data_IF_936770775324
#
_entry.id   IF_936770775324
#
_cell.length_a   1.000
_cell.length_b   1.000
_cell.length_c   1.000
_cell.angle_alpha   90.00
_cell.angle_beta   90.00
_cell.angle_gamma   90.00
#
_symmetry.space_group_name_H-M   'P 1'
#
loop_
_entity.id
_entity.type
_entity.pdbx_description
1 polymer ?
#
# COMPACT_ATOMS: atom_id res chain seq x y z
N UNK A 1 8.27 -4.79 -1.43
CA UNK A 1 7.36 -5.93 -2.36
C UNK A 1 7.06 -5.69 -4.04
N UNK A 2 7.03 -6.36 -5.05
CA UNK A 2 7.04 -6.08 -6.45
C UNK A 2 5.48 -5.77 -6.00
N UNK A 3 4.61 -5.16 -7.08
CA UNK A 3 3.39 -4.31 -7.53
C UNK A 3 2.88 -4.86 -8.36
N UNK A 4 3.65 -4.79 -9.22
CA UNK A 4 3.29 -5.77 -10.76
C UNK A 4 3.59 -6.74 -11.44
N UNK A 5 3.03 -7.83 -12.10
CA UNK A 5 3.53 -8.93 -12.42
C UNK A 5 2.75 -8.86 -13.82
N UNK A 6 3.44 -10.06 -14.80
CA UNK A 6 2.49 -10.43 -16.30
C UNK A 6 1.37 -11.15 -15.80
N UNK A 7 0.32 -11.69 -16.77
CA UNK A 7 -0.90 -12.08 -16.25
C UNK A 7 -0.62 -13.39 -16.08
N UNK A 8 1.03 -14.13 -16.28
CA UNK A 8 1.25 -15.53 -15.42
C UNK A 8 1.91 -15.63 -14.25
N UNK A 9 2.38 -15.05 -13.64
CA UNK A 9 2.95 -14.35 -12.78
C UNK A 9 4.27 -14.03 -12.95
N UNK A 10 4.63 -13.46 -14.37
CA UNK A 10 5.88 -12.81 -14.90
C UNK A 10 6.51 -11.95 -14.12
N UNK A 11 7.90 -11.68 -13.14
CA UNK A 11 8.51 -10.82 -12.76
C UNK A 11 9.17 -9.64 -13.24
N UNK A 12 9.54 -10.52 -14.63
CA UNK A 12 10.36 -9.47 -15.49
C UNK A 12 9.47 -8.84 -16.66
N UNK A 13 8.76 -7.25 -16.19
CA UNK A 13 7.73 -6.88 -16.79
C UNK A 13 8.26 -5.27 -17.29
N UNK A 14 9.83 -5.12 -17.04
CA UNK A 14 10.18 -3.70 -17.19
C UNK A 14 9.41 -3.07 -18.41
N UNK A 15 9.35 -1.50 -18.44
CA UNK A 15 8.87 -0.88 -19.68
C UNK A 15 9.75 -0.76 -20.81
N UNK A 16 9.94 -0.72 -21.79
CA UNK A 16 10.63 -0.12 -23.35
C UNK A 16 9.65 0.37 -24.02
N UNK A 17 10.45 1.67 -25.01
CA UNK A 17 9.79 1.95 -26.10
C UNK A 17 9.73 1.33 -27.22
N UNK A 18 9.15 1.53 -28.18
CA UNK A 18 8.95 1.09 -29.45
C UNK A 18 9.12 2.12 -30.51
N UNK A 19 10.29 2.78 -31.32
CA UNK A 19 10.12 3.61 -31.65
C UNK A 19 9.66 4.06 -33.38
N UNK A 20 9.46 3.18 -33.54
CA UNK A 20 9.16 3.01 -34.94
C UNK A 20 7.74 2.37 -35.09
N UNK A 21 6.93 2.30 -34.31
CA UNK A 21 5.72 1.78 -34.07
C UNK A 21 4.71 2.52 -33.83
N UNK A 22 3.85 3.46 -34.71
CA UNK A 22 2.73 4.25 -34.48
C UNK A 22 1.79 3.55 -33.68
N UNK A 23 1.31 4.43 -32.18
CA UNK A 23 -0.30 3.98 -31.41
C UNK A 23 -1.09 4.42 -32.04
N UNK A 24 -2.07 3.87 -31.42
CA UNK A 24 -3.71 4.31 -31.80
C UNK A 24 -4.34 5.85 -31.93
N UNK A 25 -4.30 6.00 -33.04
CA UNK A 25 -4.53 7.66 -33.77
C UNK A 25 -3.20 7.81 -33.77
N UNK A 26 -2.29 7.43 -34.09
CA UNK A 26 -0.52 7.86 -34.22
C UNK A 26 -0.10 8.47 -32.57
N UNK A 27 -0.88 8.17 -31.63
CA UNK A 27 0.10 8.13 -30.17
C UNK A 27 1.30 7.93 -30.35
N UNK A 28 2.21 9.02 -29.45
CA UNK A 28 3.75 8.47 -29.21
C UNK A 28 3.84 8.78 -27.92
N UNK A 29 4.55 8.35 -27.34
CA UNK A 29 5.68 6.73 -27.69
C UNK A 29 4.40 5.70 -27.30
N UNK A 30 4.84 4.79 -28.02
CA UNK A 30 4.35 3.34 -28.00
C UNK A 30 5.47 2.35 -26.84
N UNK A 31 4.78 2.27 -25.99
CA UNK A 31 6.11 1.75 -24.94
C UNK A 31 4.92 -0.07 -24.62
N UNK A 32 5.96 -0.94 -24.16
CA UNK A 32 5.18 -2.38 -23.85
C UNK A 32 6.37 -2.83 -22.70
N UNK A 33 5.69 -3.21 -21.47
CA UNK A 33 5.72 -3.52 -20.18
C UNK A 33 4.93 -2.40 -18.89
N UNK A 34 5.14 -2.72 -17.83
CA UNK A 34 4.87 -1.44 -16.88
C UNK A 34 6.18 -0.71 -16.52
N UNK A 35 6.09 0.50 -16.49
CA UNK A 35 6.78 1.40 -15.28
C UNK A 35 6.55 0.92 -13.95
N UNK A 36 5.80 1.02 -13.55
CA UNK A 36 5.63 0.93 -12.32
C UNK A 36 6.23 -0.80 -11.33
N UNK A 37 6.33 -1.77 -11.86
CA UNK A 37 7.40 -2.72 -11.71
C UNK A 37 8.32 -2.34 -10.61
N UNK A 38 9.13 -0.93 -11.00
CA UNK A 38 10.20 -0.34 -9.59
C UNK A 38 9.81 0.65 -8.84
N UNK A 39 8.25 0.81 -8.91
CA UNK A 39 7.56 1.57 -8.00
C UNK A 39 7.78 0.94 -6.68
N UNK A 40 7.74 2.16 -5.98
CA UNK A 40 7.52 2.31 -4.35
C UNK A 40 6.25 2.22 -3.92
N UNK A 41 5.21 1.50 -3.86
CA UNK A 41 3.97 1.61 -3.66
C UNK A 41 3.47 1.22 -2.22
N UNK A 42 3.28 2.18 -1.17
CA UNK A 42 2.99 1.90 0.07
C UNK A 42 1.96 1.23 0.51
N UNK A 43 0.42 1.46 -0.23
CA UNK A 43 -0.68 1.34 -0.60
C UNK A 43 -0.68 -0.45 -0.25
N UNK A 44 0.10 -1.02 -1.13
CA UNK A 44 0.13 -2.35 -1.19
C UNK A 44 -0.01 -3.40 0.19
N UNK A 45 0.60 -2.65 1.27
CA UNK A 45 0.41 -3.44 2.60
C UNK A 45 -1.13 -3.45 2.66
N UNK A 46 -1.02 -2.33 2.76
CA UNK A 46 -2.88 -1.92 3.21
C UNK A 46 -3.74 -2.89 2.39
N UNK A 47 -3.45 -3.38 0.97
CA UNK A 47 -4.50 -3.97 0.34
C UNK A 47 -4.17 -5.61 1.13
N UNK A 48 -3.09 -5.67 1.25
CA UNK A 48 -2.92 -7.08 1.75
C UNK A 48 -3.14 -7.18 3.41
N UNK A 49 -2.99 -6.72 4.03
CA UNK A 49 -3.99 -6.99 5.36
C UNK A 49 -4.96 -6.76 5.45
N UNK A 50 -5.70 -5.55 4.48
CA UNK A 50 -7.31 -5.88 5.01
C UNK A 50 -7.89 -7.05 3.82
N UNK A 51 -7.47 -7.55 2.93
CA UNK A 51 -7.39 -9.01 2.35
C UNK A 51 -7.32 -10.13 3.22
N UNK A 52 -6.55 -10.14 3.84
CA UNK A 52 -6.15 -11.30 5.48
C UNK A 52 -7.11 -10.81 6.31
N UNK A 53 -7.52 -9.64 7.03
CA UNK A 53 -8.53 -9.55 7.42
C UNK A 53 -9.57 -10.23 7.06
N UNK A 54 -10.24 -9.77 5.76
CA UNK A 54 -11.17 -10.20 5.05
C UNK A 54 -11.68 -11.89 5.24
N UNK A 55 -10.90 -12.23 4.63
CA UNK A 55 -10.55 -13.52 4.63
C UNK A 55 -10.81 -14.52 6.28
N UNK A 56 -10.37 -14.00 6.99
CA UNK A 56 -10.04 -14.59 8.21
C UNK A 56 -11.58 -14.01 9.01
N UNK A 57 -12.15 -12.94 8.68
CA UNK A 57 -13.85 -12.40 9.00
C UNK A 57 -15.29 -13.61 7.88
N UNK A 58 -14.35 -14.27 6.46
CA UNK A 58 -14.73 -14.81 6.00
C UNK A 58 -15.06 -16.23 6.45
N UNK A 59 -14.03 -16.84 7.24
CA UNK A 59 -13.83 -17.99 7.60
C UNK A 59 -12.56 -18.68 7.71
N UNK A 60 -11.75 -18.02 6.67
CA UNK A 60 -10.16 -18.39 5.95
C UNK A 60 -9.59 -17.92 7.35
N UNK A 61 -9.57 -19.06 8.54
CA UNK A 61 -8.94 -18.31 9.52
C UNK A 61 -7.53 -18.37 9.53
N UNK A 62 -6.66 -17.07 10.84
CA UNK A 62 -5.21 -17.16 10.51
C UNK A 62 -4.60 -18.43 11.29
N UNK A 63 -3.69 -18.75 10.40
CA UNK A 63 -3.14 -20.32 11.20
C UNK A 63 -1.64 -19.18 11.88
N UNK A 64 -0.84 -20.58 12.23
CA UNK A 64 -0.03 -20.08 12.97
C UNK A 64 1.81 -19.40 12.07
N UNK A 65 1.51 -20.12 11.24
CA UNK A 65 2.74 -19.82 9.72
C UNK A 65 2.26 -18.10 9.64
N UNK A 66 0.94 -17.82 9.18
CA UNK A 66 0.46 -16.31 9.11
C UNK A 66 1.41 -15.43 9.66
N UNK A 67 1.27 -15.58 10.94
CA UNK A 67 1.19 -14.20 12.21
C UNK A 67 2.78 -14.01 11.53
N UNK A 68 3.88 -14.90 11.20
CA UNK A 68 5.26 -14.24 10.98
C UNK A 68 5.21 -12.83 9.64
N UNK A 69 4.47 -13.43 8.96
CA UNK A 69 4.02 -13.14 7.55
C UNK A 69 3.55 -11.71 7.60
N UNK A 70 2.50 -11.19 8.64
CA UNK A 70 2.05 -10.21 8.85
C UNK A 70 3.05 -9.43 9.80
N UNK A 71 3.54 -9.74 10.37
CA UNK A 71 4.09 -9.00 11.68
C UNK A 71 5.54 -8.65 10.83
N UNK A 72 5.47 -9.25 9.55
CA UNK A 72 7.09 -8.52 8.87
C UNK A 72 6.90 -7.69 7.67
N UNK A 73 5.60 -7.86 7.70
CA UNK A 73 4.69 -6.68 6.57
C UNK A 73 4.52 -5.36 7.50
N UNK A 74 4.08 -5.01 8.42
CA UNK A 74 3.73 -4.26 9.37
C UNK A 74 5.18 -3.63 10.17
N UNK A 75 6.26 -4.17 10.30
CA UNK A 75 7.62 -3.94 10.81
C UNK A 75 8.15 -3.47 9.69
N UNK A 76 7.85 -3.56 8.31
CA UNK A 76 8.25 -3.05 7.26
C UNK A 76 7.82 -1.40 7.25
N UNK A 77 6.13 -1.40 7.29
CA UNK A 77 5.32 -0.40 7.80
C UNK A 77 5.92 0.74 8.73
N UNK A 78 6.23 -0.04 10.02
CA UNK A 78 6.93 1.17 10.64
C UNK A 78 7.94 1.85 10.73
N UNK A 79 8.97 0.95 9.83
CA UNK A 79 10.23 1.89 9.16
C UNK A 79 9.97 2.86 8.15
N UNK A 80 8.66 2.97 7.40
CA UNK A 80 8.63 3.56 5.99
C UNK A 80 7.76 3.89 5.93
N UNK A 81 6.51 4.00 6.53
CA UNK A 81 5.25 4.17 6.41
C UNK A 81 5.70 6.31 5.98
N UNK A 82 6.07 6.77 6.90
CA UNK A 82 6.21 8.19 6.56
C UNK A 82 7.09 8.68 5.05
N UNK A 83 7.40 7.71 4.29
CA UNK A 83 8.57 7.52 3.22
C UNK A 83 7.46 8.38 2.36
N UNK A 84 7.67 9.30 0.95
CA UNK A 84 7.23 9.41 -0.05
C UNK A 84 7.09 7.94 -0.68
N UNK A 85 5.80 7.91 -1.56
CA UNK A 85 5.52 6.97 -2.66
C UNK A 85 4.85 7.17 -3.72
N UNK A 86 4.78 6.11 -4.95
CA UNK A 86 4.41 6.05 -5.80
C UNK A 86 2.65 6.23 -6.03
N UNK A 87 2.04 5.78 -4.94
CA UNK A 87 0.66 5.82 -4.96
C UNK A 87 -0.03 4.25 -6.31
N UNK A 88 -1.02 4.13 -5.76
CA UNK A 88 -1.92 3.77 -6.56
C UNK A 88 -2.34 4.25 -8.30
N UNK A 89 -1.88 5.25 -8.56
CA UNK A 89 -2.17 5.76 -9.10
C UNK A 89 -1.02 5.96 -10.41
N UNK A 90 0.13 4.93 -9.96
CA UNK A 90 1.23 4.79 -11.05
C UNK A 90 2.13 6.41 -11.74
N UNK A 91 1.78 7.11 -11.02
CA UNK A 91 1.57 8.45 -12.02
C UNK A 91 3.73 8.49 -12.25
N UNK A 92 4.03 9.04 -13.18
CA UNK A 92 5.36 9.40 -13.61
C UNK A 92 5.92 10.25 -13.14
N UNK A 93 5.48 11.28 -12.28
CA UNK A 93 5.74 12.40 -11.40
C UNK A 93 6.22 12.01 -10.61
N UNK A 94 7.21 10.79 -9.89
CA UNK A 94 7.88 10.68 -8.77
C UNK A 94 7.06 10.09 -7.73
N UNK A 95 7.96 10.41 -7.06
CA UNK A 95 7.62 9.78 -5.27
C UNK A 95 6.74 11.42 -4.36
N UNK A 96 5.70 11.10 -4.24
CA UNK A 96 4.91 12.22 -3.22
C UNK A 96 4.72 11.31 -2.20
N UNK A 97 4.09 12.38 -0.81
CA UNK A 97 3.07 12.08 0.16
C UNK A 97 1.62 12.04 -0.36
N UNK A 98 1.23 10.59 -0.88
CA UNK A 98 0.12 10.51 -1.27
C UNK A 98 -0.96 9.92 -0.02
N UNK A 99 -2.33 11.03 0.21
CA UNK A 99 -3.11 10.57 1.37
C UNK A 99 -3.75 9.57 1.03
N UNK A 100 -3.62 8.69 -0.19
CA UNK A 100 -4.41 7.71 -0.07
C UNK A 100 -3.30 6.47 0.81
N UNK A 101 -2.21 6.57 0.53
CA UNK A 101 -1.10 5.61 0.51
C UNK A 101 -0.86 6.13 2.22
N UNK A 102 -0.88 6.92 2.85
CA UNK A 102 -1.15 7.19 4.27
C UNK A 102 -2.23 6.42 4.62
N UNK A 103 -3.20 6.77 4.34
CA UNK A 103 -4.41 6.44 4.52
C UNK A 103 -4.34 4.55 4.54
N UNK A 104 -4.06 4.14 3.61
CA UNK A 104 -3.78 2.47 3.36
C UNK A 104 -2.95 1.83 4.21
N UNK A 105 -1.67 2.53 4.89
CA UNK A 105 -0.81 2.37 5.76
C UNK A 105 -1.64 2.48 7.21
N UNK A 106 -2.51 3.53 7.45
CA UNK A 106 -3.41 3.25 8.57
C UNK A 106 -3.86 2.33 8.64
N UNK A 107 -4.88 1.49 7.63
CA UNK A 107 -5.41 0.44 7.65
C UNK A 107 -4.81 -0.66 8.04
N UNK A 108 -3.57 -1.37 6.92
CA UNK A 108 -2.21 -2.14 7.58
C UNK A 108 -2.78 -2.06 9.20
N UNK A 109 -2.19 -1.31 10.04
CA UNK A 109 -1.90 -1.06 11.05
C UNK A 109 -3.07 -1.34 11.61
N UNK A 110 -4.43 -0.42 11.58
CA UNK A 110 -5.74 -1.18 12.14
C UNK A 110 -6.31 -2.68 11.97
N UNK A 111 -5.68 -3.47 10.72
CA UNK A 111 -6.27 -4.54 10.22
C UNK A 111 -5.06 -5.46 11.07
N UNK A 112 -3.78 -5.75 11.19
CA UNK A 112 -3.50 -6.22 12.03
C UNK A 112 -3.78 -5.99 13.45
N UNK A 113 -3.99 -5.00 14.19
CA UNK A 113 -4.26 -4.65 15.55
C UNK A 113 -5.31 -6.00 15.73
N UNK A 114 -6.52 -5.67 15.24
CA UNK A 114 -7.80 -6.64 15.68
C UNK A 114 -8.06 -7.90 14.81
N UNK A 115 -7.18 -8.03 14.18
CA UNK A 115 -6.39 -9.81 13.66
C UNK A 115 -5.74 -9.90 14.99
N UNK A 116 -4.94 -9.86 15.34
CA UNK A 116 -4.29 -10.38 16.50
C UNK A 116 -5.18 -9.97 18.06
N UNK A 117 -5.92 -9.37 18.02
CA UNK A 117 -7.26 -9.24 19.35
C UNK A 117 -8.05 -10.16 18.83
N UNK A 118 -8.43 -10.76 17.81
CA UNK A 118 -8.94 -12.27 17.89
C UNK A 118 -8.83 -13.85 18.46
N UNK A 119 -7.22 -13.50 18.59
CA UNK A 119 -6.82 -14.88 18.69
C UNK A 119 -5.99 -14.77 20.28
N UNK A 120 -6.11 -15.53 21.19
CA UNK A 120 -5.19 -16.10 22.33
C UNK A 120 -4.10 -16.17 21.83
N UNK A 121 -3.60 -17.22 21.07
CA UNK A 121 -2.56 -17.45 20.50
C UNK A 121 -1.45 -16.51 19.50
N UNK A 122 -1.91 -15.53 19.21
CA UNK A 122 -1.40 -14.05 18.60
C UNK A 122 -0.52 -13.43 19.09
N UNK A 123 0.48 -12.63 18.13
CA UNK A 123 1.80 -11.98 18.50
C UNK A 123 1.11 -10.41 19.27
N UNK A 124 0.42 -10.90 20.49
CA UNK A 124 -0.24 -9.16 20.87
C UNK A 124 1.17 -8.63 21.56
N UNK A 125 2.43 -8.90 21.63
CA UNK A 125 3.27 -7.86 21.90
C UNK A 125 3.56 -6.73 21.16
N UNK A 126 3.29 -6.93 19.92
CA UNK A 126 3.06 -5.47 19.24
C UNK A 126 2.42 -4.74 19.15
N UNK A 127 0.91 -5.14 19.74
CA UNK A 127 -0.44 -3.99 19.35
C UNK A 127 -0.12 -2.85 20.15
N UNK A 128 0.82 -2.84 21.46
CA UNK A 128 0.71 -1.13 21.95
C UNK A 128 1.35 -0.01 21.11
N UNK A 129 2.62 -0.79 20.32
CA UNK A 129 2.91 0.05 19.29
C UNK A 129 2.56 0.59 18.30
N UNK A 130 1.92 -0.81 17.91
CA UNK A 130 0.81 -0.23 16.51
C UNK A 130 -0.22 0.40 16.76
N UNK A 131 -1.26 0.07 17.63
CA UNK A 131 -1.89 1.02 18.31
C UNK A 131 -1.47 3.01 18.73
N UNK A 132 -0.30 3.31 18.59
CA UNK A 132 0.73 4.21 18.73
C UNK A 132 1.08 4.79 17.26
N UNK A 133 1.28 3.77 16.20
CA UNK A 133 1.99 4.17 14.95
C UNK A 133 0.24 4.70 14.03
N UNK A 134 -0.87 3.77 14.15
CA UNK A 134 -1.94 3.83 13.50
C UNK A 134 -2.52 5.31 13.69
N UNK A 135 -2.74 5.64 15.14
CA UNK A 135 -3.12 6.89 15.68
C UNK A 135 -2.65 8.45 15.15
N UNK A 136 -1.14 7.96 15.12
CA UNK A 136 -0.32 9.46 14.75
C UNK A 136 -0.49 9.51 12.98
N UNK A 137 -0.85 7.99 12.35
CA UNK A 137 -0.91 8.29 10.92
C UNK A 137 -2.07 8.81 10.79
N UNK A 138 -3.17 8.12 11.79
CA UNK A 138 -4.74 9.33 11.37
C UNK A 138 -4.53 10.82 12.04
N UNK A 139 -4.28 10.43 13.00
CA UNK A 139 -3.71 12.52 12.97
C UNK A 139 -3.17 13.20 12.19
N UNK A 140 -2.44 12.61 11.26
CA UNK A 140 -1.47 13.19 10.22
C UNK A 140 -2.13 12.94 9.16
N UNK A 141 -3.13 12.10 8.46
CA UNK A 141 -4.12 12.19 7.25
C UNK A 141 -4.91 13.14 7.85
N UNK A 142 -5.26 13.41 8.63
CA UNK A 142 -6.73 14.69 8.87
C UNK A 142 -5.90 15.87 8.87
N UNK A 143 -4.55 16.17 9.90
CA UNK A 143 -4.29 17.63 9.41
C UNK A 143 -3.84 18.13 8.13
N UNK A 144 -2.77 17.25 7.27
CA UNK A 144 -2.31 17.16 5.77
C UNK A 144 -2.56 17.04 4.66
N UNK A 145 -3.86 15.98 5.22
CA UNK A 145 -4.63 15.51 4.14
C UNK A 145 -6.17 16.22 3.74
N UNK A 146 -6.25 16.73 4.39
CA UNK A 146 -7.41 17.49 4.26
C UNK A 146 -7.57 18.80 4.07
N UNK A 147 -8.10 19.19 3.17
CA UNK A 147 -8.38 20.97 2.85
C UNK A 147 -9.50 21.41 3.61
N UNK A 148 -9.88 22.26 4.57
CA UNK A 148 -10.93 22.90 4.92
C UNK A 148 -11.38 23.91 4.24
N UNK A 149 -10.99 24.25 3.01
CA UNK A 149 -11.49 25.38 2.23
C UNK A 149 -12.17 24.53 0.81
N UNK A 150 -11.89 23.40 0.42
CA UNK A 150 -12.40 22.57 -0.18
C UNK A 150 -12.95 21.44 0.28
N UNK A 151 -13.03 21.06 1.43
CA UNK A 151 -13.79 20.62 1.78
C UNK A 151 -13.91 19.09 1.68
N UNK A 152 -12.67 18.46 1.28
CA UNK A 152 -12.55 17.50 0.48
C UNK A 152 -10.94 16.95 1.19
N UNK A 153 -10.56 15.59 1.43
CA UNK A 153 -9.26 15.20 1.16
C UNK A 153 -8.44 15.38 -0.31
N UNK A 154 -7.37 15.98 -0.43
CA UNK A 154 -6.15 16.09 -1.97
C UNK A 154 -5.51 14.79 -1.79
N UNK A 155 -5.04 15.04 -3.15
CA UNK A 155 -4.46 13.77 -3.43
C UNK A 155 -2.89 13.38 -2.59
N UNK A 156 -2.67 14.50 -2.80
CA UNK A 156 -1.35 14.74 -1.80
C UNK A 156 -0.86 15.49 -0.36
N UNK A 157 -0.50 15.48 0.37
CA UNK A 157 -0.30 16.23 1.50
C UNK A 157 0.23 17.55 0.52
N UNK A 158 -0.53 18.60 1.39
CA UNK A 158 -0.23 20.57 0.89
C UNK A 158 -1.48 20.87 0.59
#
# INVERSE_FOLDING_TARGET
>A
MQTIYGVRGERRVNEYEIPWLSGYENSRPVRIGNAAVNQFQLDVYGEVLAAMWQADDAGIKMTEPDWPVMVDLIQFLESHWQDPDEGIWEVRGGRQHFTHSKMMAWLAFDRAIKLVENYEDAPSEHVGRWRKIRDQIHAEVCDRGYDKKKKAFTQVYG
#
